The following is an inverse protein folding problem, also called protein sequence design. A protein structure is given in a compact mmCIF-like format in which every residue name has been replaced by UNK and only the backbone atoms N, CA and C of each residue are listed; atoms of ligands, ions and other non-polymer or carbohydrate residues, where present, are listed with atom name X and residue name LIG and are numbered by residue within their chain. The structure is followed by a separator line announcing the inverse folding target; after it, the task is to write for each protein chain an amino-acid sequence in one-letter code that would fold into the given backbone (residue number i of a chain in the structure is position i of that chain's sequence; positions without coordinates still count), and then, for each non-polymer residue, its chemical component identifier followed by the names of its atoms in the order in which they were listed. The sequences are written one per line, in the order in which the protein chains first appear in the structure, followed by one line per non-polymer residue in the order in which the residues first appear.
data_IF_582663358778
#
_entry.id   IF_582663358778
#
_cell.length_a   1.000
_cell.length_b   1.000
_cell.length_c   1.000
_cell.angle_alpha   90.00
_cell.angle_beta   90.00
_cell.angle_gamma   90.00
#
_symmetry.space_group_name_H-M   'P 1'
#
loop_
_entity.id
_entity.type
_entity.pdbx_description
1 polymer ?
#
# COMPACT_ATOMS: atom_id res chain seq x y z
N UNK A 1 10.52 -7.62 21.10
CA UNK A 1 9.77 -7.80 20.82
C UNK A 1 9.69 -7.52 19.19
N UNK A 2 9.52 -8.67 18.22
CA UNK A 2 9.31 -8.06 16.70
C UNK A 2 8.69 -7.00 16.33
N UNK A 3 9.01 -6.20 15.44
CA UNK A 3 7.87 -5.28 14.92
C UNK A 3 6.76 -6.08 14.05
N UNK A 4 5.58 -5.53 14.13
CA UNK A 4 4.39 -6.52 13.44
C UNK A 4 3.98 -5.91 11.87
N UNK A 5 4.12 -6.30 10.68
CA UNK A 5 3.86 -6.12 9.42
C UNK A 5 2.27 -6.98 8.99
N UNK A 6 1.47 -6.25 8.62
CA UNK A 6 0.67 -6.50 8.25
C UNK A 6 0.48 -6.46 6.77
N UNK A 7 0.48 -7.77 5.94
CA UNK A 7 0.43 -7.96 4.45
C UNK A 7 -1.12 -7.92 3.61
N UNK A 8 -1.22 -6.85 2.95
CA UNK A 8 -2.85 -6.97 2.45
C UNK A 8 -2.97 -7.27 0.87
N UNK A 9 -2.76 -8.60 0.39
CA UNK A 9 -2.65 -8.61 -0.85
C UNK A 9 -3.78 -9.87 -1.45
N UNK A 10 -4.26 -9.69 -2.28
CA UNK A 10 -5.31 -10.44 -2.98
C UNK A 10 -4.34 -12.12 -3.47
N UNK A 11 -3.55 -11.65 -3.45
CA UNK A 11 -2.69 -12.71 -4.43
C UNK A 11 -1.97 -13.52 -3.27
N UNK A 12 -2.24 -14.94 -3.40
CA UNK A 12 -1.23 -16.13 -2.24
C UNK A 12 -0.09 -15.66 -2.56
N UNK A 13 0.57 -16.33 -3.85
CA UNK A 13 1.83 -16.03 -3.99
C UNK A 13 2.34 -14.89 -2.83
N UNK A 14 2.30 -13.58 -3.44
CA UNK A 14 2.44 -12.26 -3.04
C UNK A 14 2.61 -12.32 -1.73
N UNK A 15 1.41 -12.47 -1.06
CA UNK A 15 1.26 -12.62 0.52
C UNK A 15 2.72 -13.73 1.10
N UNK A 16 2.50 -14.74 0.42
CA UNK A 16 3.79 -15.62 0.87
C UNK A 16 5.19 -15.87 0.78
N UNK A 17 5.01 -14.97 -0.36
CA UNK A 17 6.99 -14.35 -0.62
C UNK A 17 6.90 -12.95 -0.01
N UNK A 18 6.24 -12.09 0.68
CA UNK A 18 6.13 -10.78 1.51
C UNK A 18 6.50 -11.66 2.87
N UNK A 19 5.58 -12.90 3.06
CA UNK A 19 6.13 -13.12 4.26
C UNK A 19 7.23 -13.77 4.89
N UNK A 20 7.69 -14.42 4.04
CA UNK A 20 9.42 -15.45 3.71
C UNK A 20 10.14 -13.94 4.30
N UNK A 21 9.60 -12.62 3.24
CA UNK A 21 10.77 -11.88 3.12
C UNK A 21 11.39 -11.38 4.62
N UNK A 22 9.67 -10.70 5.28
CA UNK A 22 9.72 -10.30 6.20
C UNK A 22 9.94 -11.14 7.31
N UNK A 23 9.85 -12.21 7.58
CA UNK A 23 10.33 -13.19 8.92
C UNK A 23 11.75 -13.45 8.48
N UNK A 24 12.48 -13.62 7.90
CA UNK A 24 13.91 -13.76 6.97
C UNK A 24 14.28 -12.34 7.49
N UNK A 25 14.02 -11.41 8.11
CA UNK A 25 14.71 -9.61 8.26
C UNK A 25 14.15 -9.50 10.06
N UNK A 26 13.64 -10.51 10.56
CA UNK A 26 13.31 -10.38 12.23
C UNK A 26 12.17 -9.92 12.45
N UNK A 27 11.15 -9.71 11.07
CA UNK A 27 9.58 -9.15 11.23
C UNK A 27 8.63 -10.30 11.83
N UNK A 28 7.73 -9.85 12.31
CA UNK A 28 6.75 -10.87 12.55
C UNK A 28 5.32 -10.39 10.64
N UNK A 29 4.82 -11.58 10.67
CA UNK A 29 4.52 -10.99 9.22
C UNK A 29 2.87 -11.54 9.42
N UNK A 30 2.13 -11.03 9.45
CA UNK A 30 0.35 -11.48 9.28
C UNK A 30 -0.07 -10.84 7.77
N UNK A 31 -0.69 -11.72 7.60
CA UNK A 31 -1.56 -11.38 6.13
C UNK A 31 -3.13 -11.23 5.80
N UNK A 32 -3.84 -10.64 4.70
CA UNK A 32 -4.99 -10.50 4.70
C UNK A 32 -4.92 -10.51 3.46
N UNK A 33 -6.55 -11.17 2.68
CA UNK A 33 -6.59 -11.42 1.56
C UNK A 33 -7.65 -10.30 1.25
N UNK A 34 -7.85 -9.35 1.58
CA UNK A 34 -8.67 -8.48 1.02
C UNK A 34 -8.94 -7.05 1.92
N UNK A 35 -9.71 -6.11 1.69
CA UNK A 35 -9.88 -4.94 2.46
C UNK A 35 -10.61 -5.38 3.42
N UNK A 36 -11.23 -5.82 3.33
CA UNK A 36 -12.11 -6.36 4.81
C UNK A 36 -11.35 -6.54 5.84
N UNK A 37 -10.84 -8.31 5.66
CA UNK A 37 -9.76 -8.77 5.95
C UNK A 37 -9.09 -8.11 6.90
N UNK A 38 -8.29 -7.08 5.78
CA UNK A 38 -7.15 -5.93 6.29
C UNK A 38 -7.82 -5.30 7.22
N UNK A 39 -8.76 -4.73 7.35
CA UNK A 39 -9.29 -3.81 8.52
C UNK A 39 -9.78 -4.57 9.90
N UNK A 40 -9.83 -5.45 9.41
CA UNK A 40 -10.39 -6.15 10.60
C UNK A 40 -9.24 -6.66 11.19
N UNK A 41 -8.16 -7.07 10.67
CA UNK A 41 -6.85 -7.20 11.60
C UNK A 41 -6.32 -6.22 11.94
N UNK A 42 -6.20 -4.89 11.14
CA UNK A 42 -5.77 -3.40 11.88
C UNK A 42 -6.74 -3.15 13.24
N UNK A 43 -7.69 -3.63 13.21
CA UNK A 43 -8.48 -3.07 14.69
C UNK A 43 -8.35 -4.01 15.80
N UNK A 44 -7.80 -5.57 15.27
CA UNK A 44 -7.50 -6.48 15.72
C UNK A 44 -6.06 -6.94 16.67
N UNK A 45 -5.21 -6.35 15.94
CA UNK A 45 -3.28 -6.61 16.06
C UNK A 45 -2.76 -5.11 16.42
N UNK A 46 -2.67 -4.21 16.04
CA UNK A 46 -2.93 -2.88 15.39
C UNK A 46 -1.17 -2.93 15.33
N UNK A 47 -0.73 -3.38 13.76
CA UNK A 47 0.52 -3.46 13.37
C UNK A 47 1.24 -2.26 13.26
N UNK A 48 2.74 -2.73 13.26
CA UNK A 48 3.41 -1.68 13.33
C UNK A 48 3.36 -0.81 11.70
N UNK A 49 3.43 -1.46 10.60
CA UNK A 49 3.53 -1.25 9.81
C UNK A 49 2.24 -2.06 8.35
N UNK A 50 1.73 -1.41 7.93
CA UNK A 50 0.62 -2.09 6.60
C UNK A 50 1.56 -2.15 4.99
N UNK A 51 1.57 -3.25 4.05
CA UNK A 51 2.12 -3.18 3.02
C UNK A 51 0.84 -3.19 2.45
N UNK A 52 -0.02 -2.71 1.96
CA UNK A 52 -1.33 -2.47 1.32
C UNK A 52 -1.43 -2.85 -0.67
N UNK A 53 -1.75 -3.43 -1.09
CA UNK A 53 -1.80 -3.58 -2.11
C UNK A 53 -3.11 -2.91 -2.86
N UNK A 54 -2.56 -2.14 -4.36
CA UNK A 54 -3.62 -1.45 -4.43
C UNK A 54 -4.65 -1.63 -5.39
N UNK A 55 -4.40 -2.73 -5.84
CA UNK A 55 -5.33 -3.45 -6.52
C UNK A 55 -5.86 -4.56 -6.21
N UNK A 56 -7.14 -4.55 -5.53
CA UNK A 56 -7.40 -5.60 -5.01
C UNK A 56 -9.43 -5.85 -5.30
N UNK A 57 -10.09 -7.13 -6.00
CA UNK A 57 -11.34 -6.74 -5.84
C UNK A 57 -12.00 -6.27 -4.86
N UNK A 58 -13.20 -5.95 -5.06
CA UNK A 58 -14.29 -5.06 -3.91
C UNK A 58 -13.87 -4.16 -3.59
N UNK A 59 -12.58 -4.06 -2.95
CA UNK A 59 -12.57 -3.25 -2.00
C UNK A 59 -10.69 -2.84 -2.50
N UNK A 60 -10.41 -1.39 -2.94
CA UNK A 60 -9.42 -1.01 -3.57
C UNK A 60 -8.59 -0.47 -2.24
N UNK A 61 -7.08 -0.65 -2.52
CA UNK A 61 -6.22 -0.83 -1.49
C UNK A 61 -6.38 0.93 -0.99
N UNK A 62 -6.74 1.75 -1.99
CA UNK A 62 -7.49 3.21 -1.35
C UNK A 62 -7.97 2.90 -0.62
N UNK A 63 -9.20 2.22 -0.59
CA UNK A 63 -10.50 2.47 0.06
C UNK A 63 -10.31 2.44 1.56
N UNK A 64 -9.24 0.98 1.90
CA UNK A 64 -9.05 0.82 2.91
C UNK A 64 -7.74 1.86 3.66
N UNK A 65 -7.12 2.53 3.12
CA UNK A 65 -6.25 3.54 3.28
C UNK A 65 -6.99 4.62 4.04
N UNK A 66 -7.82 5.40 3.16
CA UNK A 66 -8.47 6.36 3.54
C UNK A 66 -9.46 6.06 4.81
N UNK A 67 -10.29 4.17 4.71
CA UNK A 67 -10.55 4.12 6.44
C UNK A 67 -9.38 4.41 7.56
N UNK A 68 -8.27 3.53 7.39
CA UNK A 68 -7.35 3.69 8.52
C UNK A 68 -6.79 5.45 8.85
N UNK A 69 -7.22 5.96 7.74
CA UNK A 69 -6.17 7.49 7.87
C UNK A 69 -7.57 8.37 9.05
N UNK A 70 -8.98 7.95 8.61
CA UNK A 70 -10.07 8.68 9.41
C UNK A 70 -10.11 8.02 10.87
N UNK A 71 -9.19 7.02 10.89
CA UNK A 71 -9.27 6.38 12.38
C UNK A 71 -8.27 7.39 13.25
N UNK A 72 -8.74 7.87 14.47
CA UNK A 72 -7.67 8.64 15.29
C UNK A 72 -6.87 7.38 15.53
N UNK A 73 -6.97 6.13 15.99
CA UNK A 73 -6.72 5.09 16.73
C UNK A 73 -5.25 4.43 15.60
N UNK A 74 -5.50 4.83 14.16
CA UNK A 74 -4.45 3.44 12.58
C UNK A 74 -3.96 5.11 11.88
N UNK A 75 -4.67 6.22 12.25
CA UNK A 75 -4.20 7.42 11.49
C UNK A 75 -2.55 7.43 10.83
N UNK A 76 -1.62 7.26 12.05
CA UNK A 76 -0.21 7.47 12.68
C UNK A 76 0.24 6.19 11.83
N UNK A 77 -0.32 4.74 11.56
CA UNK A 77 0.33 3.40 10.80
C UNK A 77 0.75 3.74 9.90
N UNK A 78 2.35 3.66 9.77
CA UNK A 78 2.56 3.85 8.55
C UNK A 78 1.87 2.93 7.03
N UNK A 79 1.97 3.15 6.04
CA UNK A 79 1.52 1.81 5.01
C UNK A 79 2.61 2.35 3.84
N UNK A 80 2.89 1.38 3.10
CA UNK A 80 3.76 1.25 2.08
C UNK A 80 2.48 0.83 1.10
N UNK A 81 2.65 1.51 0.02
CA UNK A 81 1.28 0.74 -1.31
C UNK A 81 2.09 -0.10 -2.06
N UNK A 82 1.71 -0.97 -3.02
CA UNK A 82 2.37 -1.81 -3.51
C UNK A 82 1.43 -1.78 -4.70
N UNK A 83 1.97 -1.31 -5.96
CA UNK A 83 1.22 -0.79 -7.38
C UNK A 83 2.12 -1.14 -8.32
N UNK A 84 1.25 -1.46 -9.44
CA UNK A 84 1.86 -1.55 -11.11
C UNK A 84 2.92 -0.23 -10.87
N UNK A 85 2.11 0.77 -10.79
CA UNK A 85 2.56 2.05 -11.37
C UNK A 85 2.45 2.96 -10.36
N UNK A 86 3.60 2.79 -9.50
CA UNK A 86 4.63 3.81 -8.55
C UNK A 86 5.04 4.64 -8.62
N UNK A 87 5.91 4.84 -9.98
CA UNK A 87 6.46 6.14 -10.44
C UNK A 87 5.53 7.30 -10.90
N UNK A 88 4.41 7.08 -11.29
CA UNK A 88 3.24 7.91 -11.87
C UNK A 88 2.49 8.71 -10.56
N UNK A 89 2.47 7.69 -9.43
CA UNK A 89 1.82 8.13 -8.39
C UNK A 89 2.44 8.86 -7.44
N UNK A 90 4.11 8.82 -7.54
CA UNK A 90 4.71 9.58 -6.69
C UNK A 90 5.12 11.12 -7.56
N UNK A 91 5.22 11.14 -8.13
CA UNK A 91 5.38 12.15 -9.69
C UNK A 91 4.41 12.96 -9.66
N UNK A 92 3.67 13.89 -9.02
CA UNK A 92 2.51 14.68 -9.19
C UNK A 92 2.63 15.58 -10.40
N UNK A 93 3.95 16.18 -10.67
CA UNK A 93 4.40 16.86 -11.86
C UNK A 93 4.48 16.37 -13.34
N UNK A 94 4.23 15.22 -13.42
CA UNK A 94 4.45 14.73 -14.75
C UNK A 94 2.68 14.45 -15.27
N UNK A 95 2.39 15.85 -15.92
CA UNK A 95 1.79 16.16 -16.64
C UNK A 95 1.18 15.00 -17.97
N UNK A 96 0.88 13.86 -18.06
CA UNK A 96 0.67 13.33 -19.54
C UNK A 96 0.34 14.36 -20.48
N UNK A 97 1.16 15.32 -20.93
CA UNK A 97 0.91 16.14 -22.07
C UNK A 97 0.70 15.43 -23.71
N UNK A 98 -0.61 15.43 -23.73
CA UNK A 98 -0.55 15.18 -25.03
C UNK A 98 -0.87 13.95 -25.72
N UNK A 99 -0.55 12.61 -24.83
CA UNK A 99 -0.29 11.36 -24.71
C UNK A 99 -1.77 10.67 -25.52
N UNK A 100 -2.00 10.76 -26.63
CA UNK A 100 -3.52 10.38 -27.56
C UNK A 100 -3.59 8.59 -27.29
N UNK A 101 -2.41 8.01 -27.13
CA UNK A 101 -2.03 6.66 -27.13
C UNK A 101 -2.73 5.97 -26.04
N UNK A 102 -4.22 5.61 -25.70
CA UNK A 102 -5.03 4.86 -25.02
C UNK A 102 -3.72 3.44 -24.48
N UNK A 103 -2.63 3.49 -23.64
CA UNK A 103 -2.27 2.42 -23.12
C UNK A 103 -2.76 1.58 -22.08
N UNK A 104 -2.68 0.27 -21.99
CA UNK A 104 -3.40 -0.66 -20.84
C UNK A 104 -3.92 -0.19 -20.08
N UNK A 105 -2.64 0.43 -19.40
CA UNK A 105 -3.07 1.20 -17.72
C UNK A 105 -3.77 2.22 -17.59
N UNK A 106 -3.99 3.12 -18.62
CA UNK A 106 -4.09 4.93 -18.59
C UNK A 106 -5.32 4.68 -18.05
N UNK A 107 -6.26 4.22 -18.08
CA UNK A 107 -8.03 4.64 -17.46
C UNK A 107 -7.40 4.26 -16.07
N UNK A 108 -6.69 3.48 -15.59
CA UNK A 108 -5.85 2.62 -14.17
C UNK A 108 -5.28 4.19 -13.62
N UNK A 109 -4.65 4.22 -14.49
CA UNK A 109 -3.11 5.75 -13.51
C UNK A 109 -4.76 6.75 -13.52
N UNK A 110 -5.25 7.07 -14.25
CA UNK A 110 -6.30 8.29 -14.07
C UNK A 110 -6.90 8.20 -12.49
N UNK A 111 -7.77 6.78 -12.50
CA UNK A 111 -8.43 6.80 -11.21
C UNK A 111 -7.46 6.79 -10.39
N UNK A 112 -6.33 6.24 -9.90
CA UNK A 112 -5.39 6.48 -9.08
C UNK A 112 -4.83 7.73 -8.70
N UNK A 113 -4.54 8.72 -10.14
CA UNK A 113 -4.37 10.21 -9.73
C UNK A 113 -5.92 10.72 -8.67
N UNK A 114 -6.94 10.29 -9.41
CA UNK A 114 -8.17 10.96 -8.75
C UNK A 114 -8.24 10.64 -7.64
N UNK A 115 -7.53 9.21 -6.78
CA UNK A 115 -8.30 8.95 -5.54
C UNK A 115 -7.20 9.30 -4.99
N UNK A 116 -5.81 9.78 -5.47
CA UNK A 116 -4.91 10.44 -4.59
C UNK A 116 -4.85 12.28 -4.16
N UNK A 117 -5.18 12.86 -5.23
CA UNK A 117 -5.89 14.58 -5.49
C UNK A 117 -6.82 14.36 -4.35
N UNK A 118 -8.42 13.22 -4.35
CA UNK A 118 -9.42 13.13 -3.32
C UNK A 118 -8.86 13.31 -1.97
N UNK A 119 -7.78 12.15 -1.67
CA UNK A 119 -7.23 12.24 -0.69
C UNK A 119 -6.45 13.54 0.16
N UNK A 120 -5.95 14.17 -0.67
CA UNK A 120 -5.49 15.36 -0.24
C UNK A 120 -6.43 16.16 -0.12
N UNK A 121 -7.62 16.66 -1.22
CA UNK A 121 -8.56 17.20 -0.83
C UNK A 121 -9.47 17.37 0.20
N UNK A 122 -9.32 16.13 1.39
CA UNK A 122 -9.71 15.88 2.23
C UNK A 122 -9.16 16.09 3.44
N UNK A 123 -7.79 16.56 3.09
CA UNK A 123 -7.01 16.62 4.10
C UNK A 123 -6.43 15.84 4.72
N UNK A 124 -6.47 14.46 4.24
CA UNK A 124 -5.51 13.02 4.55
C UNK A 124 -4.34 12.92 4.10
N UNK A 125 -3.65 12.48 4.68
CA UNK A 125 -2.54 12.18 4.97
C UNK A 125 -2.50 10.84 3.84
N UNK A 126 -0.87 11.12 2.77
CA UNK A 126 -0.99 10.39 1.71
C UNK A 126 -0.30 8.91 2.20
N UNK A 127 0.22 7.84 1.46
CA UNK A 127 0.80 6.98 2.53
C UNK A 127 2.57 7.37 1.90
N UNK A 128 3.17 6.74 2.86
CA UNK A 128 4.39 7.01 3.58
C UNK A 128 5.25 6.61 2.14
N UNK A 129 5.47 5.57 1.38
CA UNK A 129 5.85 4.83 0.24
C UNK A 129 5.16 4.08 -0.82
N UNK A 130 5.25 4.35 -2.00
CA UNK A 130 4.93 3.18 -3.32
C UNK A 130 6.18 2.38 -3.93
N UNK A 131 6.03 1.04 -4.27
CA UNK A 131 6.64 -0.08 -4.32
C UNK A 131 5.94 -0.63 -5.44
N UNK A 132 6.70 -0.46 -6.60
CA UNK A 132 6.31 -0.54 -7.89
C UNK A 132 6.78 -2.55 -7.74
N UNK A 133 5.18 -3.28 -8.45
CA UNK A 133 5.63 -4.40 -8.19
C UNK A 133 6.57 -4.99 -9.87
N UNK A 134 6.99 -5.87 -10.26
CA UNK A 134 7.02 -7.15 -9.25
C UNK A 134 8.11 -6.21 -7.95
N UNK A 135 7.81 -7.64 -6.86
CA UNK A 135 8.85 -6.49 -5.59
C UNK A 135 10.29 -6.66 -4.98
N UNK A 136 11.05 -6.01 -5.29
CA UNK A 136 12.10 -6.25 -5.19
C UNK A 136 12.28 -6.64 -3.46
N UNK A 137 12.44 -7.54 -2.93
CA UNK A 137 12.57 -7.77 -1.24
C UNK A 137 13.53 -6.78 -0.99
N UNK A 138 14.78 -6.70 -0.82
CA UNK A 138 15.54 -5.96 -0.34
C UNK A 138 15.28 -4.34 -0.43
N UNK A 139 15.14 -4.15 -1.30
CA UNK A 139 14.25 -2.51 -1.39
C UNK A 139 12.86 -2.86 -0.49
N UNK A 140 12.09 -3.55 -0.49
CA UNK A 140 11.27 -3.57 0.68
C UNK A 140 11.84 -3.63 1.82
N UNK A 141 12.30 -4.54 2.07
CA UNK A 141 13.06 -4.39 3.81
C UNK A 141 13.66 -2.83 4.25
N UNK A 142 14.65 -2.75 3.01
CA UNK A 142 15.21 -0.93 3.18
C UNK A 142 14.05 0.07 3.40
N UNK A 143 12.87 -0.10 2.89
CA UNK A 143 11.95 0.67 3.24
C UNK A 143 10.77 0.78 4.76
N UNK A 144 11.00 -0.20 5.02
CA UNK A 144 10.13 -1.01 6.27
C UNK A 144 11.02 -0.62 7.29
N UNK A 145 12.65 -0.93 7.10
CA UNK A 145 13.33 -0.10 7.99
C UNK A 145 13.33 1.35 8.40
N UNK A 146 13.45 2.15 7.39
CA UNK A 146 13.65 3.46 7.09
C UNK A 146 12.48 3.67 7.96
N UNK A 147 11.35 3.43 8.10
CA UNK A 147 10.02 3.72 8.48
C UNK A 147 9.50 3.15 10.16
N UNK A 148 9.93 1.69 10.17
CA UNK A 148 9.55 1.24 12.00
C UNK A 148 10.93 0.52 12.16
N UNK A 149 12.38 0.80 11.58
CA UNK A 149 13.32 0.10 12.33
C UNK A 149 13.18 -1.78 12.29
#
# INVERSE_FOLDING_TARGET
MPKRVLVVDDDENTRRFLSVALKANGYEAVTAEDGDDGYNKVQELKPDLILLDVMMPKKTGFVLFKQLRRKEEFKDIPVIMLTAVAEVLEDDEVQAEGETFERPFDSLRDSLRKAIAKMRDEGLVKPEVFIDKPIDPEKLIEEVRNLIG
#
